data_IF_334292852026
#
_entry.id   IF_334292852026
#
_cell.length_a   1.000
_cell.length_b   1.000
_cell.length_c   1.000
_cell.angle_alpha   90.00
_cell.angle_beta   90.00
_cell.angle_gamma   90.00
#
_symmetry.space_group_name_H-M   'P 1'
#
loop_
_entity.id
_entity.type
_entity.pdbx_description
1 polymer ?
#
# COMPACT_ATOMS: atom_id res chain seq x y z
N UNK A 1 -0.86 -1.32 -2.86
CA UNK A 1 0.19 -0.39 -2.89
C UNK A 1 0.70 0.66 -3.94
N UNK A 2 1.66 1.80 -3.77
CA UNK A 2 1.95 3.28 -4.64
C UNK A 2 3.48 3.01 -4.32
N UNK A 3 4.17 3.14 -5.29
CA UNK A 3 5.30 3.44 -5.05
C UNK A 3 6.11 3.81 -6.17
N UNK A 4 7.16 4.10 -6.70
CA UNK A 4 8.18 4.73 -7.71
C UNK A 4 9.29 3.33 -8.17
N UNK A 5 8.98 2.44 -7.07
CA UNK A 5 9.74 1.53 -7.75
C UNK A 5 9.50 0.03 -6.61
N UNK A 6 9.03 -1.06 -7.70
CA UNK A 6 8.64 -2.16 -6.45
C UNK A 6 9.68 -3.40 -6.64
N UNK A 7 10.08 -4.11 -5.38
CA UNK A 7 11.00 -5.18 -5.84
C UNK A 7 10.45 -6.35 -4.72
N UNK A 8 10.05 -7.21 -5.20
CA UNK A 8 9.43 -8.55 -4.37
C UNK A 8 10.29 -9.84 -4.07
N UNK A 9 10.15 -10.14 -2.84
CA UNK A 9 11.70 -11.18 -2.93
C UNK A 9 10.74 -12.13 -1.85
N UNK A 10 10.59 -13.70 -2.13
CA UNK A 10 10.13 -14.48 -1.26
C UNK A 10 8.81 -14.88 -1.22
N UNK A 11 8.13 -14.34 -2.33
CA UNK A 11 6.40 -14.01 -2.38
C UNK A 11 5.95 -15.86 -2.62
N UNK A 12 4.88 -15.95 -2.09
CA UNK A 12 4.12 -17.61 -2.35
C UNK A 12 2.87 -16.74 -2.58
N UNK A 13 1.79 -17.60 -3.68
CA UNK A 13 0.26 -17.14 -3.48
C UNK A 13 -0.12 -15.55 -2.86
N UNK A 14 0.51 -14.74 -3.70
CA UNK A 14 -0.16 -13.23 -3.30
C UNK A 14 -0.58 -12.99 -4.56
N UNK A 15 -1.46 -11.86 -4.03
CA UNK A 15 -2.11 -10.62 -5.30
C UNK A 15 -1.57 -9.53 -4.99
N UNK A 16 -1.03 -8.79 -5.88
CA UNK A 16 -0.73 -7.01 -5.85
C UNK A 16 -1.32 -6.20 -6.59
N UNK A 17 -2.04 -5.14 -5.99
CA UNK A 17 -2.27 -4.14 -6.41
C UNK A 17 -1.69 -3.01 -6.52
N UNK A 18 -1.16 -2.37 -7.54
CA UNK A 18 0.32 -1.36 -7.63
C UNK A 18 -0.54 -0.54 -8.67
N UNK A 19 0.25 0.59 -7.66
CA UNK A 19 0.39 1.58 -8.54
C UNK A 19 1.73 2.07 -8.89
N UNK A 20 2.57 1.79 -9.82
CA UNK A 20 3.84 1.86 -9.83
C UNK A 20 4.57 3.11 -11.16
N UNK A 21 5.87 3.56 -11.18
CA UNK A 21 6.11 4.18 -12.57
C UNK A 21 7.36 2.96 -12.99
N UNK A 22 7.79 2.29 -12.48
CA UNK A 22 8.46 0.86 -13.14
C UNK A 22 7.89 0.04 -13.29
N UNK A 23 8.42 -1.01 -14.18
CA UNK A 23 8.33 -2.34 -14.03
C UNK A 23 8.18 -2.65 -12.63
N UNK A 24 8.27 -3.37 -11.89
CA UNK A 24 8.22 -4.23 -10.91
C UNK A 24 9.12 -5.34 -10.63
N UNK A 25 10.05 -6.18 -9.99
CA UNK A 25 10.91 -6.91 -10.14
C UNK A 25 10.62 -8.11 -9.12
N UNK A 26 10.28 -9.28 -9.40
CA UNK A 26 10.36 -10.32 -8.12
C UNK A 26 11.48 -10.82 -8.85
N UNK A 27 11.89 -11.72 -7.12
CA UNK A 27 12.83 -12.86 -7.06
C UNK A 27 12.59 -14.06 -6.07
N UNK A 28 13.08 -15.33 -6.32
CA UNK A 28 12.45 -16.02 -5.50
C UNK A 28 11.14 -16.48 -5.34
N UNK A 29 9.93 -15.70 -6.15
CA UNK A 29 8.84 -15.68 -5.53
C UNK A 29 7.89 -16.75 -6.31
N UNK A 30 7.14 -17.83 -5.86
CA UNK A 30 6.11 -18.66 -7.19
C UNK A 30 4.69 -18.27 -7.13
N UNK A 31 3.63 -18.37 -8.35
CA UNK A 31 2.57 -17.94 -7.85
C UNK A 31 1.86 -16.59 -8.04
N UNK A 32 2.60 -15.25 -8.07
CA UNK A 32 2.12 -14.11 -7.33
C UNK A 32 1.74 -13.29 -8.90
N UNK A 33 0.32 -12.88 -8.70
CA UNK A 33 -0.55 -12.16 -9.43
C UNK A 33 -0.58 -10.92 -9.36
N UNK A 34 -0.62 -9.87 -10.33
CA UNK A 34 -0.38 -8.22 -10.08
C UNK A 34 -1.98 -8.33 -11.21
N UNK A 35 -2.47 -7.00 -10.29
CA UNK A 35 -3.42 -6.30 -10.70
C UNK A 35 -3.55 -4.41 -10.52
N UNK A 36 -4.34 -4.11 -11.06
CA UNK A 36 -4.09 -2.31 -10.92
C UNK A 36 -4.59 -1.88 -9.42
N UNK A 37 -3.93 -0.90 -9.04
CA UNK A 37 -4.62 -0.35 -7.88
C UNK A 37 -5.66 -0.14 -7.35
N UNK A 38 -6.20 -0.55 -6.26
CA UNK A 38 -7.51 -0.72 -6.28
C UNK A 38 -8.12 -0.10 -5.04
N UNK A 39 -7.46 0.99 -3.97
CA UNK A 39 -7.07 1.33 -3.13
C UNK A 39 -8.16 2.62 -2.98
N UNK A 40 -8.98 3.18 -2.61
CA UNK A 40 -9.10 4.26 -2.60
C UNK A 40 -10.11 5.34 -1.00
N UNK A 41 -9.58 6.55 -0.84
CA UNK A 41 -9.63 7.10 0.44
C UNK A 41 -9.82 8.65 -0.24
N UNK A 42 -10.76 9.82 0.81
CA UNK A 42 -10.24 11.01 0.45
C UNK A 42 -8.95 11.34 0.21
N UNK A 43 -9.09 12.28 -0.63
CA UNK A 43 -7.92 13.00 -1.06
C UNK A 43 -6.52 12.12 -1.70
N UNK A 44 -6.52 10.69 -2.02
CA UNK A 44 -6.06 9.88 -2.35
C UNK A 44 -5.07 10.42 -4.07
N UNK A 45 -6.25 11.13 -4.83
CA UNK A 45 -5.61 11.10 -6.23
C UNK A 45 -4.78 12.42 -5.82
N UNK A 46 -4.96 13.48 -4.98
CA UNK A 46 -3.96 14.23 -4.72
C UNK A 46 -2.38 14.00 -4.32
N UNK A 47 -2.80 12.91 -3.12
CA UNK A 47 -1.43 12.09 -2.51
C UNK A 47 -0.73 11.62 -3.55
N UNK A 48 -1.57 11.34 -4.41
CA UNK A 48 -0.72 10.08 -5.63
C UNK A 48 -0.04 11.37 -6.71
N UNK A 49 -0.85 12.30 -6.71
CA UNK A 49 -0.30 13.52 -7.80
C UNK A 49 1.18 14.12 -6.92
N UNK A 50 0.99 14.41 -5.83
CA UNK A 50 1.76 15.49 -5.11
C UNK A 50 3.27 14.32 -5.20
N UNK A 51 2.86 13.27 -5.38
CA UNK A 51 4.37 11.93 -5.33
C UNK A 51 4.82 11.94 -6.42
N UNK A 52 3.83 12.08 -7.59
CA UNK A 52 4.18 11.92 -9.17
C UNK A 52 3.63 10.11 -9.46
N UNK A 53 2.80 9.42 -8.57
CA UNK A 53 2.01 8.85 -8.92
C UNK A 53 0.70 8.90 -9.44
N UNK A 54 -0.15 9.93 -9.90
CA UNK A 54 -1.20 10.09 -9.83
C UNK A 54 -1.53 9.55 -11.46
N UNK A 55 -0.80 9.64 -12.62
CA UNK A 55 -1.16 8.62 -13.58
C UNK A 55 -0.87 7.63 -13.17
N UNK A 56 -1.53 6.75 -14.21
CA UNK A 56 -1.92 5.04 -14.47
C UNK A 56 -0.99 4.95 -15.84
N UNK A 57 0.25 3.72 -15.55
CA UNK A 57 1.20 3.81 -16.61
C UNK A 57 0.84 2.53 -17.24
N UNK A 58 0.25 1.51 -16.66
CA UNK A 58 0.61 0.16 -17.05
C UNK A 58 1.03 -0.92 -16.34
N UNK A 59 2.81 0.08 -15.87
CA UNK A 59 4.17 -0.74 -15.50
C UNK A 59 3.46 -1.80 -14.71
N UNK A 60 2.53 -2.05 -13.80
CA UNK A 60 2.08 -3.04 -12.61
C UNK A 60 1.93 -4.25 -13.61
N UNK A 61 1.96 -4.22 -14.71
CA UNK A 61 1.21 -5.56 -15.93
C UNK A 61 3.13 -6.15 -16.30
N UNK A 62 3.22 -5.42 -16.20
CA UNK A 62 5.11 -5.70 -17.20
C UNK A 62 6.03 -6.24 -15.70
N UNK A 63 6.44 -7.41 -15.19
CA UNK A 63 7.01 -7.61 -14.23
C UNK A 63 8.81 -8.32 -14.77
N UNK A 64 9.34 -7.80 -13.93
CA UNK A 64 10.80 -8.67 -14.09
C UNK A 64 11.25 -9.75 -13.16
N UNK A 65 11.09 -10.99 -14.05
CA UNK A 65 11.58 -11.79 -12.56
C UNK A 65 13.16 -11.96 -13.05
N UNK A 66 13.71 -11.63 -11.74
CA UNK A 66 15.53 -11.74 -11.81
C UNK A 66 15.85 -12.91 -12.12
N UNK A 67 15.55 -14.18 -11.09
CA UNK A 67 16.08 -15.57 -11.78
C UNK A 67 15.43 -16.29 -12.86
N UNK A 68 14.74 -15.26 -13.70
CA UNK A 68 14.05 -16.21 -14.95
C UNK A 68 14.96 -15.90 -16.37
N UNK A 69 16.05 -16.55 -16.42
CA UNK A 69 16.86 -16.50 -17.40
C UNK A 69 16.56 -16.82 -19.17
N UNK A 70 15.12 -17.62 -19.12
CA UNK A 70 14.67 -17.48 -20.45
C UNK A 70 14.20 -16.45 -21.19
N UNK A 71 14.09 -16.88 -22.51
CA UNK A 71 13.12 -15.60 -23.57
C UNK A 71 11.87 -15.65 -23.04
N UNK A 72 11.26 -16.56 -22.79
CA UNK A 72 10.02 -16.65 -22.75
C UNK A 72 9.56 -16.32 -20.92
N UNK A 73 8.58 -16.01 -20.98
CA UNK A 73 7.97 -15.59 -19.66
C UNK A 73 7.56 -16.29 -18.76
N UNK A 74 7.95 -15.78 -17.68
CA UNK A 74 8.13 -16.41 -16.37
C UNK A 74 6.80 -16.85 -15.72
N UNK A 75 6.45 -18.12 -15.16
CA UNK A 75 5.78 -18.84 -14.94
C UNK A 75 5.44 -18.43 -13.43
N UNK A 76 6.07 -17.97 -12.53
CA UNK A 76 6.57 -17.54 -11.03
C UNK A 76 5.35 -16.32 -11.30
N UNK A 77 4.78 -15.44 -12.27
CA UNK A 77 3.76 -14.18 -12.20
C UNK A 77 2.93 -14.42 -13.22
N UNK A 78 1.79 -14.11 -13.13
CA UNK A 78 0.87 -14.07 -13.58
C UNK A 78 0.17 -12.09 -13.50
N UNK A 79 -1.22 -12.21 -14.32
CA UNK A 79 -2.03 -11.03 -14.76
C UNK A 79 -2.75 -11.62 -13.69
N UNK A 80 -3.75 -10.99 -12.32
CA UNK A 80 -5.14 -11.01 -11.91
C UNK A 80 -5.83 -11.31 -12.88
N UNK A 81 -6.92 -12.01 -13.34
CA UNK A 81 -8.16 -12.22 -14.00
C UNK A 81 -9.17 -10.93 -13.10
N UNK A 82 -9.81 -10.22 -14.08
CA UNK A 82 -10.84 -9.10 -13.84
C UNK A 82 -11.96 -9.89 -12.88
N UNK A 83 -12.28 -10.94 -13.12
CA UNK A 83 -13.67 -11.45 -11.98
C UNK A 83 -13.18 -12.23 -11.01
N UNK A 84 -11.41 -12.48 -10.18
CA UNK A 84 -10.76 -12.31 -9.57
C UNK A 84 -10.12 -11.62 -8.57
N UNK A 85 -10.62 -10.04 -9.24
CA UNK A 85 -9.88 -8.87 -8.28
C UNK A 85 -11.00 -8.64 -7.38
N UNK A 86 -10.03 -8.05 -5.84
CA UNK A 86 -10.93 -6.98 -5.28
C UNK A 86 -11.61 -5.95 -6.01
N UNK A 87 -12.78 -5.46 -5.75
CA UNK A 87 -13.34 -4.29 -6.28
C UNK A 87 -12.30 -3.22 -5.29
N UNK A 88 -13.17 -2.31 -5.72
CA UNK A 88 -12.72 -0.55 -4.76
C UNK A 88 -12.44 -1.32 -3.40
N UNK A 89 -11.49 -0.69 -2.56
CA UNK A 89 -11.05 -1.03 -1.23
C UNK A 89 -11.00 0.49 -0.60
N UNK A 90 -12.42 0.60 -0.06
CA UNK A 90 -12.54 2.09 0.72
C UNK A 90 -11.75 2.05 2.32
N UNK A 91 -10.93 2.85 2.80
CA UNK A 91 -10.61 3.00 3.70
C UNK A 91 -11.39 4.28 4.60
N UNK A 92 -11.96 4.32 5.53
CA UNK A 92 -12.96 5.36 6.18
C UNK A 92 -11.27 5.36 7.20
N UNK A 93 -11.20 6.65 7.73
CA UNK A 93 -10.41 7.59 8.60
C UNK A 93 -11.39 7.15 9.90
N UNK A 94 -10.66 5.62 10.67
CA UNK A 94 -11.37 5.99 12.32
C UNK A 94 -10.47 7.43 12.88
N UNK A 95 -11.56 8.19 12.75
CA UNK A 95 -11.19 9.66 13.94
C UNK A 95 -11.03 8.80 15.59
N UNK A 96 -10.03 8.52 15.52
CA UNK A 96 -10.00 8.13 17.28
C UNK A 96 -10.02 9.55 18.17
N UNK A 97 -10.81 10.41 18.26
CA UNK A 97 -11.37 11.40 18.99
C UNK A 97 -10.49 10.72 20.54
N UNK A 98 -9.26 10.91 20.85
CA UNK A 98 -8.96 10.75 22.07
C UNK A 98 -9.56 11.94 23.05
N UNK A 99 -10.77 11.48 23.71
CA UNK A 99 -11.22 12.61 24.11
C UNK A 99 -10.39 12.61 25.64
N UNK A 100 -9.26 13.15 26.30
CA UNK A 100 -8.78 13.23 27.75
C UNK A 100 -10.28 13.69 28.65
N UNK A 101 -10.99 12.90 29.19
CA UNK A 101 -11.48 12.52 30.24
C UNK A 101 -10.86 13.48 31.73
N UNK A 102 -10.35 14.87 31.56
CA UNK A 102 -9.93 15.16 32.58
C UNK A 102 -11.28 15.18 34.22
N UNK A 103 -11.12 13.54 34.86
CA UNK A 103 -11.96 13.43 36.21
C UNK A 103 -10.95 14.25 37.06
N UNK A 104 -11.55 15.56 37.46
CA UNK A 104 -11.50 16.43 38.31
C UNK A 104 -11.73 15.87 39.51
N UNK A 105 -10.52 15.47 40.42
CA UNK A 105 -10.21 15.22 41.69
C UNK A 105 -10.32 16.89 42.62
N UNK A 106 -11.36 17.43 42.94
CA UNK A 106 -11.20 18.65 43.77
C UNK A 106 -10.88 17.53 45.60
N UNK A 107 -10.09 18.11 46.25
CA UNK A 107 -9.39 17.30 47.19
C UNK A 107 -8.57 18.14 47.35
N UNK A 108 -8.12 19.11 48.52
CA UNK A 108 -7.14 19.50 49.54
C UNK A 108 -6.12 20.40 49.11
N UNK A 109 -5.49 21.28 49.68
CA UNK A 109 -4.47 22.29 49.46
C UNK A 109 -3.20 22.10 49.69
N UNK A 110 -1.93 22.75 48.83
CA UNK A 110 -1.10 22.93 49.52
C UNK A 110 -0.63 24.65 49.11
N UNK A 111 -0.18 25.53 50.21
CA UNK A 111 0.28 26.53 48.86
C UNK A 111 1.44 26.62 49.67
N UNK A 112 2.71 26.75 48.88
CA UNK A 112 3.96 26.87 49.31
C UNK A 112 4.65 28.10 48.04
N UNK A 113 4.71 29.18 49.30
CA UNK A 113 5.38 30.39 48.49
C UNK A 113 7.19 29.79 49.34
N UNK A 114 8.23 30.08 48.99
CA UNK A 114 9.40 30.73 49.18
C UNK A 114 10.90 29.87 48.31
N UNK A 115 11.30 31.12 47.84
CA UNK A 115 12.71 30.99 47.53
C UNK A 115 12.96 32.05 46.20
#
# INVERSE_FOLDING_TARGET
MASHQIRIHQAKICDFYLRVRSRPVIEDSDGVRFAPYCLKYEGIEKDLEEVNLGEETGNWSNVDDFKWLRAVQSSNWSILPENERAGTVDMEEQSEGREMKNNGLEGSGQVWALG
#
